data_IF_654917085044
#
_entry.id   IF_654917085044
#
_cell.length_a   1.000
_cell.length_b   1.000
_cell.length_c   1.000
_cell.angle_alpha   90.00
_cell.angle_beta   90.00
_cell.angle_gamma   90.00
#
_symmetry.space_group_name_H-M   'P 1'
#
loop_
_entity.id
_entity.type
_entity.pdbx_description
1 polymer ?
#
# COMPACT_ATOMS: atom_id res chain seq x y z
N UNK A 1 19.49 -12.58 24.01
CA UNK A 1 19.39 -11.25 22.87
C UNK A 1 19.30 -10.26 24.10
N UNK A 2 18.90 -10.15 25.34
CA UNK A 2 18.73 -8.66 26.17
C UNK A 2 20.14 -8.48 26.48
N UNK A 3 21.39 -9.02 26.34
CA UNK A 3 22.94 -8.66 26.67
C UNK A 3 23.29 -7.56 25.91
N UNK A 4 23.10 -8.37 24.01
CA UNK A 4 23.18 -7.12 23.59
C UNK A 4 22.82 -5.44 23.22
N UNK A 5 21.66 -5.26 24.01
CA UNK A 5 20.96 -3.93 23.89
C UNK A 5 21.56 -3.12 25.27
N UNK A 6 22.93 -3.45 25.87
CA UNK A 6 23.48 -2.55 26.62
C UNK A 6 24.97 -2.30 26.40
N UNK A 7 25.02 -2.16 25.28
CA UNK A 7 26.20 -1.48 24.36
C UNK A 7 26.34 -0.49 24.81
N UNK A 8 27.26 0.81 24.97
CA UNK A 8 27.64 1.98 24.78
C UNK A 8 27.00 2.81 22.94
N UNK A 9 26.20 2.90 23.27
CA UNK A 9 25.49 3.04 22.09
C UNK A 9 26.26 4.91 22.21
N UNK A 10 26.68 4.82 20.40
CA UNK A 10 27.41 6.26 19.51
C UNK A 10 26.25 7.13 20.04
N UNK A 11 27.09 8.89 20.64
CA UNK A 11 26.16 9.81 20.88
C UNK A 11 24.73 10.19 19.43
N UNK A 12 23.58 10.23 20.26
CA UNK A 12 23.01 10.69 18.91
C UNK A 12 23.23 11.81 17.84
N UNK A 13 23.31 11.65 16.46
CA UNK A 13 24.11 12.74 15.51
C UNK A 13 23.51 14.37 15.57
N UNK A 14 23.61 15.28 15.36
CA UNK A 14 23.45 16.10 15.71
C UNK A 14 22.97 16.84 14.21
N UNK A 15 23.54 16.71 13.41
CA UNK A 15 23.55 17.57 12.07
C UNK A 15 23.14 16.12 10.95
N UNK A 16 22.50 16.03 9.28
CA UNK A 16 22.57 15.29 8.70
C UNK A 16 24.09 14.89 8.38
N UNK A 17 25.34 15.73 8.51
CA UNK A 17 26.74 15.25 8.10
C UNK A 17 26.88 14.63 8.51
N UNK A 18 26.60 14.86 10.23
CA UNK A 18 26.91 13.76 11.65
C UNK A 18 26.10 12.55 11.23
N UNK A 19 25.05 12.61 11.06
CA UNK A 19 24.23 10.96 10.26
C UNK A 19 25.39 10.03 9.33
N UNK A 20 25.38 11.06 8.07
CA UNK A 20 26.37 10.41 7.02
C UNK A 20 27.53 9.69 7.65
N UNK A 21 28.75 10.63 8.43
CA UNK A 21 30.27 10.52 8.92
C UNK A 21 29.59 9.27 9.75
N UNK A 22 28.96 9.11 10.60
CA UNK A 22 28.17 8.08 11.83
C UNK A 22 28.10 6.45 11.16
N UNK A 23 27.11 6.62 10.28
CA UNK A 23 26.71 5.76 9.18
C UNK A 23 27.80 4.93 8.39
N UNK A 24 28.93 5.88 7.57
CA UNK A 24 30.08 5.12 7.51
C UNK A 24 31.01 4.77 8.02
N UNK A 25 31.28 5.20 9.25
CA UNK A 25 31.98 4.34 10.18
C UNK A 25 31.60 3.01 10.84
N UNK A 26 29.81 3.17 10.65
CA UNK A 26 29.13 2.18 11.23
C UNK A 26 29.15 0.52 10.07
N UNK A 27 28.81 0.94 8.83
CA UNK A 27 28.76 0.08 7.56
C UNK A 27 29.81 -0.92 7.75
N UNK A 28 31.24 -0.88 8.16
CA UNK A 28 32.17 -1.73 8.19
C UNK A 28 32.29 -2.67 9.47
N UNK A 29 31.59 -2.41 10.34
CA UNK A 29 31.12 -3.14 11.54
C UNK A 29 30.47 -4.28 11.05
N UNK A 30 30.50 -5.28 12.13
CA UNK A 30 29.89 -6.42 11.64
C UNK A 30 28.61 -6.77 11.75
N UNK A 31 27.78 -5.65 13.06
CA UNK A 31 27.15 -5.61 13.61
C UNK A 31 26.11 -4.88 12.48
N UNK A 32 26.59 -4.51 11.36
CA UNK A 32 25.83 -3.69 10.35
C UNK A 32 26.19 -4.20 9.03
N UNK A 33 26.54 -5.38 8.96
CA UNK A 33 26.47 -6.51 7.69
C UNK A 33 25.10 -7.31 7.76
N UNK A 34 24.70 -8.11 6.94
CA UNK A 34 24.00 -8.74 6.44
C UNK A 34 24.52 -9.89 5.96
N UNK A 35 24.66 -10.61 7.04
CA UNK A 35 25.43 -12.22 5.91
C UNK A 35 27.12 -11.86 5.64
N UNK A 36 27.61 -11.11 6.14
CA UNK A 36 29.20 -10.56 6.05
C UNK A 36 29.35 -9.40 4.62
N UNK A 37 27.92 -8.90 4.32
CA UNK A 37 27.99 -8.42 2.64
C UNK A 37 27.22 -6.59 3.61
N UNK A 38 28.05 -5.67 3.44
CA UNK A 38 27.19 -4.59 3.31
C UNK A 38 25.18 -4.26 3.80
N UNK A 39 25.30 -4.06 4.60
CA UNK A 39 23.40 -3.72 4.53
C UNK A 39 23.08 -2.17 4.65
N UNK A 40 24.17 -1.37 4.56
CA UNK A 40 24.05 0.04 4.84
C UNK A 40 24.74 0.76 3.38
N UNK A 41 24.40 1.32 2.13
CA UNK A 41 24.42 2.24 0.76
C UNK A 41 24.43 3.17 1.17
N UNK A 42 25.38 3.95 0.67
CA UNK A 42 25.69 5.85 0.87
C UNK A 42 26.08 5.83 -0.79
N UNK A 43 25.42 6.91 -1.30
CA UNK A 43 25.83 7.66 -2.79
C UNK A 43 27.18 8.65 -1.89
N UNK A 44 28.16 8.50 -2.87
CA UNK A 44 29.42 9.68 -2.74
C UNK A 44 28.64 10.89 -2.41
N UNK A 45 28.00 11.18 -2.91
CA UNK A 45 26.90 12.43 -2.77
C UNK A 45 26.16 12.78 -1.50
N UNK A 46 26.17 11.89 -0.69
CA UNK A 46 25.67 11.72 0.48
C UNK A 46 23.57 11.97 0.08
N UNK A 47 23.34 12.12 -1.14
CA UNK A 47 21.78 12.31 -1.25
C UNK A 47 20.77 11.31 -0.85
N UNK A 48 21.08 9.90 -0.15
CA UNK A 48 20.23 9.11 0.32
C UNK A 48 21.05 8.72 1.28
N UNK A 49 20.32 7.63 1.95
CA UNK A 49 20.69 6.54 2.74
C UNK A 49 19.80 4.89 2.37
N UNK A 50 20.52 3.88 1.72
CA UNK A 50 19.64 2.74 1.79
C UNK A 50 20.39 1.74 2.64
N UNK A 51 19.13 1.10 3.24
CA UNK A 51 19.28 0.20 4.01
C UNK A 51 18.64 -1.04 3.65
N UNK A 52 19.68 -1.91 2.91
CA UNK A 52 19.39 -2.88 2.29
C UNK A 52 20.54 -4.08 2.00
N UNK A 53 19.53 -5.44 1.44
CA UNK A 53 20.80 -6.11 1.02
C UNK A 53 20.29 -6.23 -0.84
N UNK A 54 21.83 -6.61 -1.07
CA UNK A 54 21.82 -7.15 -2.57
C UNK A 54 20.51 -7.58 -3.39
N UNK A 55 20.32 -8.79 -2.16
CA UNK A 55 19.55 -9.33 -2.73
C UNK A 55 18.15 -8.59 -2.95
N UNK A 56 17.60 -7.89 -2.26
CA UNK A 56 16.68 -6.73 -2.47
C UNK A 56 16.43 -6.52 -3.36
N UNK A 57 17.50 -5.74 -3.85
CA UNK A 57 17.76 -4.82 -5.62
C UNK A 57 17.63 -5.47 -6.13
N UNK A 58 18.10 -6.36 -6.40
CA UNK A 58 18.30 -7.90 -7.24
C UNK A 58 16.85 -7.94 -8.05
N UNK A 59 16.23 -8.09 -6.41
CA UNK A 59 14.59 -8.68 -6.24
C UNK A 59 13.59 -7.66 -7.33
N UNK A 60 13.82 -6.62 -6.48
CA UNK A 60 13.17 -5.36 -6.84
C UNK A 60 13.20 -5.14 -8.51
N UNK A 61 14.69 -5.02 -9.08
CA UNK A 61 14.32 -4.78 -10.46
C UNK A 61 14.38 -6.00 -11.23
N UNK A 62 14.45 -7.75 -10.56
CA UNK A 62 14.21 -8.22 -11.24
C UNK A 62 12.51 -8.34 -11.95
N UNK A 63 11.43 -7.92 -10.52
CA UNK A 63 10.38 -8.62 -10.59
C UNK A 63 9.52 -7.19 -10.88
N UNK A 64 9.72 -6.29 -11.56
CA UNK A 64 9.14 -5.04 -12.04
C UNK A 64 7.71 -4.50 -11.03
N UNK A 65 8.53 -4.87 -9.49
CA UNK A 65 7.38 -4.56 -8.67
C UNK A 65 6.79 -3.29 -8.46
N UNK A 66 5.90 -2.95 -9.62
CA UNK A 66 5.38 -1.33 -10.07
C UNK A 66 4.22 -1.42 -8.95
N UNK A 67 3.12 -2.38 -9.01
CA UNK A 67 2.05 -2.52 -8.43
C UNK A 67 1.85 -2.71 -6.89
N UNK A 68 1.52 -1.13 -6.68
CA UNK A 68 0.96 -0.80 -5.50
C UNK A 68 -0.65 -0.55 -5.25
N UNK A 69 -1.16 -1.58 -4.61
CA UNK A 69 -1.94 -1.51 -4.60
C UNK A 69 -2.86 -0.85 -3.03
N UNK A 70 -3.18 0.53 -3.18
CA UNK A 70 -3.69 1.43 -2.93
C UNK A 70 -5.29 1.03 -2.20
N UNK A 71 -4.70 0.61 -0.88
CA UNK A 71 -6.13 0.31 -0.38
C UNK A 71 -7.41 1.45 0.27
N UNK A 72 -8.59 1.30 -0.43
CA UNK A 72 -8.95 2.38 0.07
C UNK A 72 -9.54 2.96 1.55
N UNK A 73 -8.20 2.69 2.17
CA UNK A 73 -8.45 3.20 3.68
C UNK A 73 -8.22 4.81 3.97
N UNK A 74 -7.44 5.13 2.67
CA UNK A 74 -7.42 6.67 2.59
C UNK A 74 -8.38 7.27 2.28
N UNK A 75 -9.40 6.70 1.34
CA UNK A 75 -11.05 7.01 0.80
C UNK A 75 -11.84 7.27 2.03
N UNK A 76 -11.54 6.38 3.04
CA UNK A 76 -12.17 5.80 4.26
C UNK A 76 -12.05 7.48 5.18
N UNK A 77 -10.71 7.31 5.57
CA UNK A 77 -10.21 8.31 6.16
C UNK A 77 -10.80 9.41 5.60
N UNK A 78 -10.53 9.75 4.60
CA UNK A 78 -11.32 11.25 4.02
C UNK A 78 -12.84 11.36 4.50
N UNK A 79 -13.45 9.98 3.86
CA UNK A 79 -14.98 9.73 4.18
C UNK A 79 -15.42 9.91 5.56
N UNK A 80 -14.14 9.79 6.68
CA UNK A 80 -14.67 9.43 8.10
C UNK A 80 -14.06 10.79 8.54
N UNK A 81 -13.46 11.45 7.94
CA UNK A 81 -13.14 12.83 8.78
C UNK A 81 -14.11 13.80 8.43
N UNK A 82 -14.79 13.52 7.63
CA UNK A 82 -16.61 14.55 7.84
C UNK A 82 -17.98 13.67 8.32
N UNK A 83 -18.52 14.42 8.53
CA UNK A 83 -19.94 14.06 9.71
C UNK A 83 -20.84 12.86 8.31
N UNK A 84 -21.08 14.43 7.85
CA UNK A 84 -22.67 13.61 6.77
C UNK A 84 -21.79 12.67 6.05
N UNK A 85 -20.64 12.35 5.02
CA UNK A 85 -20.20 11.24 4.84
C UNK A 85 -19.88 10.24 5.24
N UNK A 86 -19.78 10.15 6.71
CA UNK A 86 -19.31 9.13 7.57
C UNK A 86 -20.76 8.36 7.94
N UNK A 87 -21.65 9.62 7.86
CA UNK A 87 -23.20 9.34 8.41
C UNK A 87 -24.12 8.17 6.81
N UNK A 88 -23.57 9.26 6.11
CA UNK A 88 -24.39 8.91 4.54
C UNK A 88 -23.67 7.28 3.94
N UNK A 89 -22.45 7.17 4.14
CA UNK A 89 -21.56 6.10 4.09
C UNK A 89 -22.24 5.02 4.85
N UNK A 90 -22.25 4.76 5.62
CA UNK A 90 -23.06 3.41 7.04
C UNK A 90 -24.26 3.20 6.71
N UNK A 91 -25.15 4.41 5.98
CA UNK A 91 -26.82 4.10 5.93
C UNK A 91 -27.01 3.44 4.94
N UNK A 92 -27.86 2.09 5.32
CA UNK A 92 -27.98 1.49 3.60
C UNK A 92 -29.18 2.48 3.12
N UNK A 93 -28.86 1.92 1.15
CA UNK A 93 -29.45 2.53 0.50
C UNK A 93 -29.45 3.77 0.72
N UNK A 94 -28.56 4.79 0.73
CA UNK A 94 -27.83 6.12 0.80
C UNK A 94 -27.27 6.43 -0.66
N UNK A 95 -28.32 6.95 -1.18
CA UNK A 95 -27.66 7.37 -2.12
C UNK A 95 -26.27 8.50 -2.42
N UNK A 96 -25.97 9.35 -1.81
CA UNK A 96 -24.61 9.43 -1.48
C UNK A 96 -23.51 8.90 -0.60
N UNK A 97 -24.58 7.49 0.04
CA UNK A 97 -23.59 6.49 0.68
C UNK A 97 -22.95 5.20 -0.53
N UNK A 98 -23.77 5.19 -1.69
CA UNK A 98 -23.51 4.43 -2.66
C UNK A 98 -22.61 5.04 -3.71
N UNK A 99 -23.13 6.30 -3.78
CA UNK A 99 -21.87 7.38 -4.42
C UNK A 99 -20.28 7.03 -3.97
N UNK A 100 -20.28 7.16 -2.59
CA UNK A 100 -19.12 7.01 -2.16
C UNK A 100 -18.43 5.82 -2.61
N UNK A 101 -19.00 4.93 -1.72
CA UNK A 101 -18.92 3.28 -2.36
C UNK A 101 -18.38 2.83 -3.40
N UNK A 102 -19.06 3.40 -4.59
CA UNK A 102 -18.68 3.45 -6.11
C UNK A 102 -17.10 3.88 -6.44
N UNK A 103 -16.26 4.76 -5.48
CA UNK A 103 -15.18 5.27 -5.67
C UNK A 103 -14.03 3.74 -5.56
N UNK A 104 -14.23 3.03 -4.79
CA UNK A 104 -13.49 1.74 -4.39
C UNK A 104 -13.74 0.50 -5.47
N UNK A 105 -14.62 0.67 -6.42
CA UNK A 105 -14.27 -0.06 -7.37
C UNK A 105 -14.02 0.58 -8.68
N UNK A 106 -12.61 1.78 -8.71
CA UNK A 106 -11.78 2.34 -9.62
C UNK A 106 -10.83 1.38 -9.65
N UNK A 107 -10.29 0.98 -8.35
CA UNK A 107 -9.27 0.04 -8.50
C UNK A 107 -8.85 -1.28 -8.81
N UNK A 108 -10.36 -1.62 -9.86
CA UNK A 108 -10.59 -2.95 -10.45
C UNK A 108 -11.21 -1.92 -11.82
N UNK A 109 -10.63 -1.14 -12.66
CA UNK A 109 -10.26 -0.42 -13.98
C UNK A 109 -9.24 -0.82 -14.81
N UNK A 110 -8.90 -1.12 -15.95
CA UNK A 110 -7.39 -0.62 -16.75
C UNK A 110 -7.28 1.16 -16.12
N UNK A 111 -5.86 1.10 -15.61
CA UNK A 111 -5.63 2.79 -15.44
C UNK A 111 -5.78 3.17 -16.22
N UNK A 112 -5.80 3.60 -17.40
CA UNK A 112 -6.00 4.39 -18.28
C UNK A 112 -8.00 4.39 -18.74
N UNK A 113 -8.63 3.68 -17.97
CA UNK A 113 -10.32 4.18 -17.97
C UNK A 113 -10.66 4.95 -16.77
N UNK A 114 -9.55 4.93 -15.37
CA UNK A 114 -10.03 5.70 -14.26
C UNK A 114 -10.50 6.55 -14.52
N UNK A 115 -9.73 7.50 -15.23
CA UNK A 115 -9.80 9.19 -15.79
C UNK A 115 -11.77 9.50 -16.18
N UNK A 116 -11.90 8.49 -16.43
CA UNK A 116 -13.24 8.70 -17.59
C UNK A 116 -14.08 8.20 -16.99
N UNK A 117 -13.85 6.89 -16.20
CA UNK A 117 -14.76 6.52 -14.96
C UNK A 117 -15.34 7.35 -13.48
N UNK A 118 -14.11 8.06 -13.42
CA UNK A 118 -14.18 9.58 -12.38
C UNK A 118 -15.07 10.39 -12.94
N UNK A 119 -15.17 10.93 -14.00
CA UNK A 119 -16.13 12.01 -14.61
C UNK A 119 -17.48 11.16 -14.67
N UNK A 120 -17.48 10.27 -14.99
CA UNK A 120 -19.13 9.11 -15.00
C UNK A 120 -19.44 9.39 -13.52
N UNK A 121 -18.59 9.37 -12.29
CA UNK A 121 -19.22 9.44 -11.32
C UNK A 121 -19.66 10.99 -10.68
N UNK A 122 -18.64 11.73 -11.33
CA UNK A 122 -18.80 12.99 -11.34
C UNK A 122 -20.41 13.33 -11.83
N UNK A 123 -21.06 13.11 -12.68
CA UNK A 123 -22.18 13.25 -13.48
C UNK A 123 -23.21 12.42 -11.92
N UNK A 124 -23.13 12.05 -11.47
CA UNK A 124 -23.83 11.17 -10.49
C UNK A 124 -23.87 11.81 -9.64
N UNK A 125 -23.39 12.43 -8.90
CA UNK A 125 -22.78 13.20 -7.72
C UNK A 125 -24.18 13.53 -7.32
N UNK A 126 -24.89 13.05 -5.85
CA UNK A 126 -26.04 13.48 -5.58
C UNK A 126 -26.00 14.67 -4.98
N UNK A 127 -25.00 15.89 -4.51
CA UNK A 127 -25.16 16.90 -3.82
C UNK A 127 -23.77 17.74 -4.05
N UNK A 128 -23.67 18.48 -5.01
CA UNK A 128 -22.41 18.86 -5.27
C UNK A 128 -21.46 19.72 -4.62
N UNK A 129 -22.23 20.38 -4.06
CA UNK A 129 -21.55 20.99 -2.33
C UNK A 129 -20.56 20.24 -1.45
N UNK A 130 -21.63 18.97 -1.11
CA UNK A 130 -20.86 18.13 -0.06
C UNK A 130 -20.28 17.02 -0.68
N UNK A 131 -20.12 16.87 -2.25
CA UNK A 131 -19.34 16.13 -2.97
C UNK A 131 -17.93 16.74 -3.32
N UNK A 132 -17.88 17.81 -3.26
CA UNK A 132 -16.54 18.84 -4.19
C UNK A 132 -15.25 18.69 -3.13
N UNK A 133 -15.27 18.55 -1.48
CA UNK A 133 -14.18 18.32 -1.13
C UNK A 133 -13.58 16.90 -1.41
N UNK A 134 -14.62 15.86 -1.42
CA UNK A 134 -13.75 14.52 -1.00
C UNK A 134 -13.51 14.26 -2.93
N UNK A 135 -14.29 14.72 -3.57
CA UNK A 135 -14.29 14.71 -5.17
C UNK A 135 -12.80 15.32 -6.00
N UNK A 136 -12.31 16.31 -4.87
CA UNK A 136 -11.35 17.37 -5.10
C UNK A 136 -10.47 16.87 -4.64
N UNK A 137 -10.18 15.80 -3.32
CA UNK A 137 -9.31 15.27 -2.41
C UNK A 137 -9.07 13.91 -3.37
N UNK A 138 -10.18 13.08 -3.95
CA UNK A 138 -9.59 11.93 -4.95
C UNK A 138 -8.95 12.81 -5.95
N UNK A 139 -9.38 13.54 -6.85
CA UNK A 139 -8.54 14.38 -7.95
C UNK A 139 -7.27 14.47 -7.92
N UNK A 140 -6.46 15.16 -6.92
CA UNK A 140 -5.66 15.59 -6.63
C UNK A 140 -4.63 15.03 -6.30
N UNK A 141 -5.29 13.83 -5.54
CA UNK A 141 -4.05 12.64 -4.91
C UNK A 141 -3.96 11.48 -5.61
N UNK A 142 -5.13 11.37 -6.74
CA UNK A 142 -5.25 9.66 -6.87
C UNK A 142 -5.65 9.81 -8.60
N UNK A 143 -6.40 10.85 -9.20
CA UNK A 143 -6.51 10.41 -10.57
C UNK A 143 -5.94 11.42 -11.54
N UNK A 144 -5.53 12.69 -10.94
CA UNK A 144 -4.44 13.48 -12.30
C UNK A 144 -3.22 12.72 -12.38
N UNK A 145 -2.95 12.77 -13.30
CA UNK A 145 -1.85 12.03 -14.39
C UNK A 145 0.20 12.62 -13.40
N UNK A 146 -0.39 13.55 -12.47
CA UNK A 146 0.94 14.23 -11.63
C UNK A 146 -0.03 14.03 -10.37
N UNK A 147 -0.66 13.79 -9.96
CA UNK A 147 -1.15 13.30 -8.51
C UNK A 147 0.06 12.68 -8.18
N UNK A 148 0.46 12.63 -6.80
CA UNK A 148 1.02 12.00 -6.14
C UNK A 148 1.41 10.52 -5.82
N UNK A 149 -0.10 10.00 -6.74
CA UNK A 149 -0.85 8.08 -6.54
C UNK A 149 -1.41 8.16 -7.95
N UNK A 150 -0.61 8.57 -9.08
CA UNK A 150 -1.49 8.37 -10.37
C UNK A 150 -2.06 6.78 -10.44
N UNK A 151 -2.86 6.66 -11.08
CA UNK A 151 -3.50 5.14 -11.79
C UNK A 151 -2.98 4.02 -12.15
N UNK A 152 -1.91 4.66 -12.86
CA UNK A 152 -1.09 3.60 -13.24
C UNK A 152 -0.42 2.64 -12.33
N UNK A 153 -0.24 3.23 -11.07
CA UNK A 153 0.53 2.43 -9.69
C UNK A 153 -0.50 1.94 -9.10
N UNK A 154 -2.15 1.97 -8.70
CA UNK A 154 -2.83 1.77 -8.05
C UNK A 154 -4.21 0.72 -8.89
N UNK A 155 -4.63 1.10 -10.07
CA UNK A 155 -5.42 0.87 -10.72
C UNK A 155 -5.31 -0.29 -11.63
N UNK A 156 -6.12 -1.60 -11.83
CA UNK A 156 -5.54 -2.33 -12.52
C UNK A 156 -6.90 -3.63 -12.90
N UNK A 157 -7.35 -4.02 -14.12
CA UNK A 157 -8.70 -5.10 -14.42
C UNK A 157 -8.15 -5.91 -13.40
N UNK A 158 -9.57 -6.56 -12.72
CA UNK A 158 -9.57 -8.01 -11.95
C UNK A 158 -8.75 -9.15 -12.64
N UNK A 159 -8.01 -9.26 -11.94
CA UNK A 159 -7.31 -10.88 -12.30
C UNK A 159 -7.18 -11.50 -11.31
N UNK A 160 -6.56 -13.09 -11.57
CA UNK A 160 -6.51 -14.30 -10.17
C UNK A 160 -5.42 -13.91 -9.77
N UNK A 161 -5.57 -12.76 -8.85
CA UNK A 161 -4.09 -12.24 -7.96
C UNK A 161 -4.99 -11.86 -6.58
N UNK A 162 -4.84 -12.18 -5.40
CA UNK A 162 -4.89 -11.28 -4.13
C UNK A 162 -4.24 -10.27 -3.65
N UNK A 163 -5.64 -9.28 -4.38
CA UNK A 163 -5.48 -8.02 -4.11
C UNK A 163 -5.62 -7.66 -2.47
N UNK A 164 -5.14 -7.90 -1.88
CA UNK A 164 -5.34 -7.78 0.14
C UNK A 164 -4.06 -7.29 0.44
N UNK A 165 -4.06 -5.80 0.98
CA UNK A 165 -3.18 -5.20 2.04
C UNK A 165 -3.10 -5.73 3.76
N UNK A 166 -3.87 -6.79 3.80
CA UNK A 166 -3.44 -7.92 5.24
C UNK A 166 -2.34 -7.96 5.07
N UNK A 167 -1.14 -8.52 3.94
CA UNK A 167 0.21 -8.74 4.10
C UNK A 167 1.02 -7.71 4.79
N UNK A 168 0.67 -6.17 4.07
CA UNK A 168 1.52 -5.65 4.20
C UNK A 168 1.00 -4.58 5.66
N UNK A 169 -0.37 -4.37 5.88
CA UNK A 169 -1.26 -4.25 7.16
C UNK A 169 -0.06 -4.85 8.47
N UNK A 170 0.00 -6.09 8.43
CA UNK A 170 0.51 -7.13 9.08
C UNK A 170 2.21 -7.20 9.48
N UNK A 171 2.50 -6.76 8.33
CA UNK A 171 4.18 -6.43 8.19
C UNK A 171 4.14 -5.01 8.91
N UNK A 172 3.60 -4.03 8.60
CA UNK A 172 3.68 -2.73 9.17
C UNK A 172 3.69 -2.82 10.70
N UNK A 173 2.58 -3.73 11.39
CA UNK A 173 1.90 -3.47 12.79
C UNK A 173 3.06 -4.80 13.28
N UNK A 174 3.89 -5.72 12.82
CA UNK A 174 4.47 -6.29 13.33
C UNK A 174 6.07 -5.91 13.34
N UNK A 175 6.69 -4.98 12.14
CA UNK A 175 7.72 -3.80 12.64
C UNK A 175 8.01 -3.16 13.68
N UNK A 176 6.94 -2.51 13.98
CA UNK A 176 6.43 -1.29 14.36
C UNK A 176 6.15 -1.79 15.87
N UNK A 177 5.88 -3.28 16.39
CA UNK A 177 5.43 -4.06 17.45
C UNK A 177 7.55 -3.66 17.77
N UNK A 178 7.90 -3.91 17.41
CA UNK A 178 9.71 -4.15 17.62
C UNK A 178 10.50 -3.24 18.50
N UNK A 179 9.32 -1.89 18.19
CA UNK A 179 9.91 -0.82 19.09
C UNK A 179 8.74 -0.50 19.91
N UNK A 180 9.81 -0.60 21.18
CA UNK A 180 9.12 0.30 22.36
C UNK A 180 9.51 1.91 22.94
N UNK A 181 10.02 2.56 22.06
CA UNK A 181 10.41 4.07 22.52
C UNK A 181 10.10 4.71 21.23
N UNK A 182 9.28 6.23 21.08
CA UNK A 182 9.36 7.01 20.30
C UNK A 182 10.74 7.06 19.68
N UNK A 183 11.81 6.81 19.78
CA UNK A 183 13.22 7.61 19.17
C UNK A 183 13.93 5.92 19.45
N UNK A 184 14.14 5.27 18.84
CA UNK A 184 14.70 4.17 18.78
C UNK A 184 16.18 4.47 18.25
N UNK A 185 17.20 3.46 19.09
CA UNK A 185 18.61 3.65 18.24
C UNK A 185 18.73 2.74 17.02
N UNK A 186 19.20 3.43 15.88
CA UNK A 186 20.00 3.08 14.81
C UNK A 186 20.25 1.62 14.91
N UNK A 187 21.16 1.52 15.91
CA UNK A 187 21.33 -0.19 15.98
C UNK A 187 20.06 -1.34 16.03
N UNK A 188 19.36 -0.76 16.76
CA UNK A 188 18.05 -1.55 17.07
C UNK A 188 17.23 -1.71 15.51
N UNK A 189 16.87 -0.22 15.14
CA UNK A 189 16.48 -0.08 13.60
C UNK A 189 17.34 -1.32 12.85
N UNK A 190 18.26 -1.08 12.90
CA UNK A 190 19.13 -2.52 11.81
C UNK A 190 19.40 -3.42 12.37
N UNK A 191 19.27 -3.86 13.43
CA UNK A 191 19.26 -5.03 14.19
C UNK A 191 17.53 -5.79 13.63
N UNK A 192 16.45 -5.18 14.02
CA UNK A 192 15.05 -5.84 13.46
C UNK A 192 14.91 -5.76 11.80
N UNK A 193 15.61 -4.50 10.83
CA UNK A 193 15.72 -5.31 9.63
C UNK A 193 16.30 -6.17 9.09
N UNK A 194 17.59 -6.63 9.79
CA UNK A 194 18.65 -7.74 9.60
C UNK A 194 17.48 -9.29 9.78
N UNK A 195 16.53 -8.86 10.56
CA UNK A 195 15.65 -9.93 11.05
C UNK A 195 14.67 -10.62 10.24
N UNK A 196 14.17 -9.20 9.76
CA UNK A 196 13.32 -8.83 8.63
C UNK A 196 13.47 -9.91 7.83
N UNK A 197 14.85 -9.24 7.26
CA UNK A 197 15.46 -9.25 5.85
C UNK A 197 15.57 -11.19 5.97
N UNK A 198 16.55 -11.79 7.12
CA UNK A 198 16.15 -13.08 7.22
C UNK A 198 15.02 -14.19 7.37
N UNK A 199 14.02 -13.50 7.68
CA UNK A 199 12.38 -13.77 7.41
C UNK A 199 12.06 -13.84 5.92
N UNK A 200 12.57 -12.59 5.66
CA UNK A 200 12.31 -12.78 3.79
C UNK A 200 12.73 -13.39 2.75
N UNK A 201 14.15 -13.62 3.31
CA UNK A 201 14.66 -14.45 2.62
C UNK A 201 14.22 -16.03 2.57
N UNK A 202 13.68 -16.35 3.68
CA UNK A 202 13.01 -17.72 3.96
C UNK A 202 11.81 -17.95 2.97
N UNK A 203 10.75 -17.04 3.22
CA UNK A 203 9.71 -16.92 2.82
C UNK A 203 9.74 -16.78 1.37
N UNK A 204 10.87 -16.34 0.65
CA UNK A 204 10.68 -16.50 -0.90
C UNK A 204 11.69 -17.58 -1.20
N UNK A 205 12.28 -17.96 -0.76
CA UNK A 205 13.12 -19.52 -1.13
C UNK A 205 11.88 -20.45 -0.66
N UNK A 206 11.09 -20.42 0.35
CA UNK A 206 9.77 -21.65 0.35
C UNK A 206 8.96 -21.12 -0.73
N UNK A 207 8.71 -20.42 -1.37
CA UNK A 207 8.04 -20.13 -2.38
C UNK A 207 8.36 -20.56 -3.74
N UNK A 208 10.02 -20.16 -4.03
CA UNK A 208 10.63 -21.02 -5.12
C UNK A 208 10.97 -22.88 -5.10
N UNK A 209 10.46 -23.17 -3.39
CA UNK A 209 10.34 -24.49 -3.52
C UNK A 209 9.03 -24.81 -3.49
N UNK A 210 7.73 -24.16 -3.86
CA UNK A 210 6.79 -24.55 -3.83
C UNK A 210 5.86 -25.13 -2.85
N UNK A 211 6.49 -24.37 -1.55
CA UNK A 211 5.79 -24.80 -0.28
C UNK A 211 4.90 -23.91 0.20
N UNK A 212 4.11 -23.31 -0.09
CA UNK A 212 3.52 -22.04 0.05
C UNK A 212 1.93 -22.64 0.38
N UNK A 213 1.32 -21.68 0.86
CA UNK A 213 -0.22 -21.80 1.83
C UNK A 213 -0.76 -21.40 0.57
N UNK A 214 -2.04 -21.91 0.29
CA UNK A 214 -2.90 -21.63 -1.20
C UNK A 214 -3.85 -20.60 -0.75
N UNK A 215 -4.60 -19.80 -1.35
CA UNK A 215 -5.59 -18.44 -1.21
C UNK A 215 -6.55 -19.32 -0.36
N UNK A 216 -6.61 -18.63 0.24
CA UNK A 216 -8.50 -18.73 0.98
C UNK A 216 -9.36 -19.32 -0.08
N UNK A 217 -10.79 -20.42 -0.12
CA UNK A 217 -11.78 -20.22 -0.22
C UNK A 217 -12.58 -19.21 -0.72
N UNK A 218 -12.72 -18.59 0.48
CA UNK A 218 -13.44 -17.44 0.34
C UNK A 218 -13.12 -16.22 -0.29
N UNK A 219 -11.65 -15.98 -0.30
CA UNK A 219 -10.75 -14.75 -1.08
C UNK A 219 -10.70 -15.06 -2.99
N UNK A 220 -10.48 -16.35 -3.04
CA UNK A 220 -10.86 -17.15 -4.09
C UNK A 220 -12.84 -16.79 -4.76
N UNK A 221 -13.37 -17.12 -3.76
CA UNK A 221 -14.93 -16.65 -4.28
C UNK A 221 -14.74 -15.11 -4.75
N UNK A 222 -14.46 -14.59 -3.96
CA UNK A 222 -14.43 -12.72 -3.99
C UNK A 222 -13.79 -12.24 -4.85
N UNK A 223 -12.71 -12.90 -5.31
CA UNK A 223 -11.79 -12.46 -6.80
C UNK A 223 -12.89 -12.85 -7.57
N UNK A 224 -13.20 -14.41 -8.00
CA UNK A 224 -14.10 -15.02 -8.95
C UNK A 224 -15.19 -13.89 -9.47
N UNK A 225 -15.70 -13.42 -8.38
CA UNK A 225 -16.89 -12.51 -8.41
C UNK A 225 -16.87 -11.11 -8.60
N UNK A 226 -15.53 -10.97 -8.69
CA UNK A 226 -14.88 -9.71 -9.15
C UNK A 226 -14.68 -9.44 -10.87
N UNK A 227 -14.31 -10.87 -11.16
CA UNK A 227 -13.60 -11.11 -12.42
C UNK A 227 -15.07 -11.36 -13.21
N UNK A 228 -15.96 -11.66 -12.81
CA UNK A 228 -17.47 -11.78 -13.17
C UNK A 228 -18.54 -10.69 -12.95
N UNK A 229 -18.01 -9.87 -12.49
CA UNK A 229 -18.75 -8.28 -12.68
C UNK A 229 -17.86 -7.75 -13.74
N UNK A 230 -16.79 -7.49 -13.70
CA UNK A 230 -16.44 -7.07 -14.84
C UNK A 230 -16.13 -7.54 -16.26
N UNK A 231 -16.60 -8.60 -16.14
CA UNK A 231 -16.65 -9.48 -17.44
C UNK A 231 -18.32 -8.70 -17.90
N UNK A 232 -19.17 -8.88 -17.09
CA UNK A 232 -20.94 -8.63 -17.26
C UNK A 232 -20.57 -7.01 -17.61
N UNK A 233 -19.93 -6.12 -16.91
CA UNK A 233 -19.42 -4.97 -17.41
C UNK A 233 -19.44 -4.44 -18.96
N UNK A 234 -17.92 -5.38 -19.31
CA UNK A 234 -17.55 -5.19 -20.72
C UNK A 234 -18.30 -5.89 -21.81
N UNK A 235 -19.20 -6.52 -21.28
CA UNK A 235 -20.58 -7.06 -22.79
C UNK A 235 -21.44 -6.06 -23.03
N UNK A 236 -21.63 -4.60 -21.94
CA UNK A 236 -22.26 -3.77 -22.56
C UNK A 236 -21.55 -2.18 -21.83
N UNK A 237 -20.41 -2.06 -22.46
CA UNK A 237 -19.54 -1.02 -21.91
C UNK A 237 -20.18 0.32 -22.21
N UNK A 238 -21.11 0.93 -21.19
CA UNK A 238 -21.64 2.05 -21.32
C UNK A 238 -21.81 2.68 -19.82
N UNK A 239 -21.99 4.06 -19.89
CA UNK A 239 -22.51 4.13 -18.92
C UNK A 239 -22.98 3.86 -17.36
N UNK A 240 -23.62 3.33 -17.59
CA UNK A 240 -24.79 2.84 -16.94
C UNK A 240 -24.29 1.54 -16.47
N UNK A 241 -23.77 0.70 -17.23
CA UNK A 241 -23.44 -0.36 -16.45
C UNK A 241 -22.01 -0.20 -16.29
N UNK A 242 -21.02 0.77 -16.30
CA UNK A 242 -19.99 0.94 -15.47
C UNK A 242 -20.00 1.59 -14.42
N UNK A 243 -21.40 2.04 -13.93
CA UNK A 243 -21.67 2.89 -12.74
C UNK A 243 -22.29 1.56 -11.41
N UNK A 244 -22.70 0.57 -12.13
CA UNK A 244 -23.31 -0.41 -11.45
C UNK A 244 -22.42 -1.43 -11.09
N UNK A 245 -21.57 -1.35 -12.33
CA UNK A 245 -20.21 -2.13 -11.90
C UNK A 245 -19.18 -1.86 -10.68
N UNK A 246 -18.88 0.13 -10.53
CA UNK A 246 -18.30 0.43 -9.67
C UNK A 246 -19.07 0.14 -8.38
N UNK A 247 -20.15 0.16 -8.26
CA UNK A 247 -21.07 0.47 -6.97
C UNK A 247 -20.41 -1.24 -6.46
N UNK A 248 -21.35 -2.10 -7.26
CA UNK A 248 -21.38 -3.55 -7.00
C UNK A 248 -19.87 -4.23 -6.42
N UNK A 249 -18.64 -3.95 -7.41
CA UNK A 249 -17.34 -4.03 -6.45
C UNK A 249 -16.81 -3.12 -5.76
N UNK A 250 -17.01 -2.31 -5.27
CA UNK A 250 -16.89 -1.07 -4.60
C UNK A 250 -17.31 -2.09 -3.10
N UNK A 251 -18.59 -1.95 -3.22
CA UNK A 251 -19.27 -2.64 -2.04
C UNK A 251 -18.70 -3.69 -1.64
N UNK A 252 -18.06 -4.44 -2.30
CA UNK A 252 -17.03 -5.78 -1.75
C UNK A 252 -15.62 -5.52 -0.87
N UNK A 253 -15.28 -4.09 -1.00
CA UNK A 253 -13.74 -3.57 -0.97
C UNK A 253 -13.94 -2.73 -0.20
N UNK A 254 -14.86 -2.43 0.43
CA UNK A 254 -14.96 -1.20 1.49
C UNK A 254 -13.79 -1.04 2.38
N UNK A 255 -13.99 0.22 2.80
CA UNK A 255 -12.53 0.52 3.60
C UNK A 255 -12.57 -0.22 5.43
N UNK A 256 -14.29 -0.01 5.74
CA UNK A 256 -14.63 -0.90 6.59
C UNK A 256 -15.11 -2.29 6.27
N UNK A 257 -15.18 -4.00 7.09
CA UNK A 257 -16.63 -4.15 7.10
C UNK A 257 -17.59 -3.97 8.08
N UNK A 258 -18.44 -3.38 6.97
CA UNK A 258 -19.83 -3.18 7.59
C UNK A 258 -20.50 -4.24 8.37
#
# INVERSE_FOLDING_TARGET
MYDRRRKVLPKLPKSPEDVFLQLNLMKTQDDFKFRRQPFIHIPEDNSFVCITSDFNLLFMIKHDCIDFFADGQSWWRKINSDSILRIAYKKENDELGNWLKSFFGLAFLPNHEVADAFVELMSVCPNDKVCSEFSDYVFNNYIDDESPFPPNIWAKEPMFDPRTTNAVGSFHRTYNSQFYKSHPHIHLVIMVLQETQAETMTKIRSIETDSYKSMSFIEMQKIIATIMAYDEYLRNKCSKDLLKYLLKVGNKYLGIPL
#
